data_IF_088365818535
#
_entry.id   IF_088365818535
#
_cell.length_a   1.000
_cell.length_b   1.000
_cell.length_c   1.000
_cell.angle_alpha   90.00
_cell.angle_beta   90.00
_cell.angle_gamma   90.00
#
_symmetry.space_group_name_H-M   'P 1'
#
loop_
_entity.id
_entity.type
_entity.pdbx_description
1 polymer ?
#
# COMPACT_ATOMS: atom_id res chain seq x y z
N UNK A 1 -1.48 -5.74 -10.80
CA UNK A 1 -2.74 -5.03 -10.34
C UNK A 1 -2.55 -4.14 -10.01
N UNK A 2 -3.99 -2.73 -10.55
CA UNK A 2 -4.08 -1.93 -10.19
C UNK A 2 -3.79 -1.43 -8.86
N UNK A 3 -3.21 -0.52 -8.30
CA UNK A 3 -2.41 -0.39 -7.00
C UNK A 3 -3.64 0.71 -6.75
N UNK A 4 -4.30 0.37 -5.53
CA UNK A 4 -5.58 1.46 -5.58
C UNK A 4 -4.84 2.65 -4.19
N UNK A 5 -5.49 3.89 -5.18
CA UNK A 5 -5.29 4.95 -4.48
C UNK A 5 -6.38 4.95 -3.44
N UNK A 6 -4.83 5.54 -2.23
CA UNK A 6 -6.14 5.95 -0.91
C UNK A 6 -5.59 5.24 0.34
N UNK A 7 -5.68 5.64 1.49
CA UNK A 7 -5.27 4.66 2.91
C UNK A 7 -5.69 3.61 3.19
N UNK A 8 -4.45 2.57 3.24
CA UNK A 8 -4.85 1.29 3.53
C UNK A 8 -6.40 1.56 4.48
N UNK A 9 -7.52 0.83 4.64
CA UNK A 9 -8.48 0.35 5.02
C UNK A 9 -7.65 -0.51 6.80
N UNK A 10 -8.54 0.09 8.18
CA UNK A 10 -7.89 -0.49 9.41
C UNK A 10 -8.97 -1.62 9.08
N UNK A 11 -8.64 -2.92 9.84
CA UNK A 11 -9.53 -4.02 10.20
C UNK A 11 -9.54 -3.92 11.57
N UNK A 12 -11.54 -4.01 11.48
CA UNK A 12 -11.91 -3.91 12.23
C UNK A 12 -11.48 -4.38 13.76
N UNK A 13 -11.54 -5.44 13.12
CA UNK A 13 -10.98 -6.37 14.64
C UNK A 13 -9.56 -6.00 15.14
N UNK A 14 -8.74 -5.76 14.60
CA UNK A 14 -7.42 -5.33 15.04
C UNK A 14 -6.61 -4.29 15.34
N UNK A 15 -7.40 -3.30 14.93
CA UNK A 15 -7.32 -1.99 14.58
C UNK A 15 -6.01 -1.03 13.53
N UNK A 16 -5.31 -2.19 13.15
CA UNK A 16 -4.39 -2.62 11.66
C UNK A 16 -4.61 -2.20 10.56
N UNK A 17 -3.55 -1.92 10.20
CA UNK A 17 -3.77 -1.67 8.27
C UNK A 17 -4.46 -3.31 8.32
N UNK A 18 -5.21 -3.52 6.94
CA UNK A 18 -5.68 -4.36 6.31
C UNK A 18 -4.52 -5.43 5.29
N UNK A 19 -4.07 -6.62 5.79
CA UNK A 19 -2.51 -7.14 5.29
C UNK A 19 -2.96 -7.23 3.53
N UNK A 20 -4.21 -7.24 3.30
CA UNK A 20 -4.90 -8.47 2.13
C UNK A 20 -4.99 -7.30 1.23
N UNK A 21 -4.56 -5.80 1.61
CA UNK A 21 -4.63 -4.68 0.52
C UNK A 21 -3.77 -4.32 0.01
N UNK A 22 -3.17 -4.61 -1.08
CA UNK A 22 -1.93 -3.71 -1.73
C UNK A 22 -2.02 -2.15 -1.67
N UNK A 23 -1.38 -0.97 -1.39
CA UNK A 23 -1.87 0.30 -1.24
C UNK A 23 -0.02 0.60 -1.76
N UNK A 24 0.00 2.03 -2.40
CA UNK A 24 0.96 2.73 -2.33
C UNK A 24 1.83 3.26 -1.05
N UNK A 25 3.19 2.91 -0.67
CA UNK A 25 3.76 3.83 0.10
C UNK A 25 3.52 5.24 0.32
N UNK A 26 3.02 5.82 -1.01
CA UNK A 26 3.08 7.30 -1.60
C UNK A 26 1.67 7.80 -1.31
N UNK A 27 1.01 7.14 -0.92
CA UNK A 27 -0.34 7.74 -0.63
C UNK A 27 -0.39 8.54 0.47
N UNK A 28 -0.95 9.36 1.03
CA UNK A 28 -0.85 9.66 2.40
C UNK A 28 -1.79 9.67 3.25
N UNK A 29 -2.24 9.20 4.57
CA UNK A 29 -2.07 8.93 5.02
C UNK A 29 -1.76 6.87 5.60
N UNK A 30 -1.07 6.82 4.83
CA UNK A 30 -0.61 5.14 5.18
C UNK A 30 0.41 5.36 6.26
N UNK A 31 0.66 4.12 6.95
CA UNK A 31 1.59 3.92 7.67
C UNK A 31 3.11 3.94 7.32
N UNK A 32 4.08 4.59 7.30
CA UNK A 32 5.32 4.62 7.16
C UNK A 32 6.00 3.57 6.76
N UNK A 33 5.54 2.85 7.95
CA UNK A 33 6.30 1.40 8.03
C UNK A 33 5.52 0.08 7.22
N UNK A 34 4.77 0.77 6.24
CA UNK A 34 4.25 -0.22 4.84
C UNK A 34 5.46 -0.78 4.70
N UNK A 35 5.13 -1.83 4.09
CA UNK A 35 6.51 -2.35 2.92
C UNK A 35 5.83 -1.76 1.30
N UNK A 36 6.61 -1.37 0.92
CA UNK A 36 6.36 -0.89 -0.65
C UNK A 36 5.97 -1.77 -1.61
N UNK A 37 5.45 -1.85 -2.81
CA UNK A 37 4.88 -3.08 -3.81
C UNK A 37 6.37 -2.99 -4.29
N UNK A 38 6.55 -4.27 -4.78
CA UNK A 38 7.65 -4.43 -5.86
C UNK A 38 7.26 -3.30 -6.82
N UNK A 39 8.57 -2.35 -7.04
CA UNK A 39 8.74 -1.34 -8.05
C UNK A 39 9.40 -2.32 -9.06
N UNK A 40 8.35 -2.61 -10.44
CA UNK A 40 9.08 -3.50 -11.25
C UNK A 40 9.59 -1.93 -12.35
N UNK A 41 11.01 -2.27 -12.19
CA UNK A 41 11.93 -1.15 -12.41
C UNK A 41 11.43 -0.88 -14.42
N UNK A 42 11.18 -0.32 -14.58
CA UNK A 42 10.34 0.09 -15.94
C UNK A 42 12.49 0.03 -16.04
N UNK A 43 12.85 -0.59 -17.27
CA UNK A 43 13.82 -0.40 -18.03
C UNK A 43 13.66 0.76 -19.19
N UNK A 44 13.57 1.67 -18.81
CA UNK A 44 13.55 2.79 -20.16
C UNK A 44 14.81 2.13 -21.35
N UNK A 45 13.88 1.99 -22.07
CA UNK A 45 14.36 1.24 -23.63
C UNK A 45 14.66 1.97 -24.49
#
# INVERSE_FOLDING_TARGET
MALKPGPKRIAISTGKPDERQRDNKDTPGNTPSLKPPKKQQQTKK
#
